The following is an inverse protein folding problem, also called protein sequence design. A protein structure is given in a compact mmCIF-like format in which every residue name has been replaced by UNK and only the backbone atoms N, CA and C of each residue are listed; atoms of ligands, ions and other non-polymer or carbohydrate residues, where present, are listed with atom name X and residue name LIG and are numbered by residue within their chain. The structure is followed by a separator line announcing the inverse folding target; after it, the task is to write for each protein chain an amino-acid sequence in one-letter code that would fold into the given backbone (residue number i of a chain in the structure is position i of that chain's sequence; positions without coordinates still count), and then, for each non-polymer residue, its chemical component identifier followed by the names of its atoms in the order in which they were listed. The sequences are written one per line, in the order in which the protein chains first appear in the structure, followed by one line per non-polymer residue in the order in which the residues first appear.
data_IF_441340168611
#
_entry.id   IF_441340168611
#
_cell.length_a   1.000
_cell.length_b   1.000
_cell.length_c   1.000
_cell.angle_alpha   90.00
_cell.angle_beta   90.00
_cell.angle_gamma   90.00
#
_symmetry.space_group_name_H-M   'P 1'
#
loop_
_entity.id
_entity.type
_entity.pdbx_description
1 polymer ?
#
# COMPACT_ATOMS: atom_id res chain seq x y z
N UNK A 1 -8.92 -5.19 -12.39
CA UNK A 1 -8.87 -4.01 -13.36
C UNK A 1 -8.71 -2.72 -11.97
N UNK A 2 -8.78 -2.62 -11.28
CA UNK A 2 -8.04 -1.35 -10.19
C UNK A 2 -6.94 -1.15 -10.28
N UNK A 3 -5.44 -2.24 -9.87
CA UNK A 3 -4.42 -2.16 -10.16
C UNK A 3 -4.32 -2.01 -11.83
N UNK A 4 -4.47 -2.35 -12.64
CA UNK A 4 -4.31 -2.45 -13.42
C UNK A 4 -4.70 -0.72 -14.47
N UNK A 5 -6.06 -0.31 -13.75
CA UNK A 5 -6.10 1.36 -13.87
C UNK A 5 -5.27 1.65 -13.51
N UNK A 6 -4.68 1.77 -12.30
CA UNK A 6 -3.66 2.30 -11.26
C UNK A 6 -1.89 2.27 -12.25
N UNK A 7 -1.57 1.30 -12.23
CA UNK A 7 -0.58 0.99 -13.60
C UNK A 7 -0.74 1.48 -14.70
N UNK A 8 -1.74 2.12 -15.11
CA UNK A 8 -1.78 2.59 -16.74
C UNK A 8 -2.10 4.17 -16.52
N UNK A 9 -2.18 4.67 -15.06
CA UNK A 9 -2.27 6.20 -15.00
C UNK A 9 -0.52 6.47 -14.81
N UNK A 10 0.24 6.02 -14.83
CA UNK A 10 1.64 7.01 -15.33
C UNK A 10 2.23 7.51 -13.64
N UNK A 11 2.37 6.34 -13.19
CA UNK A 11 4.16 6.66 -11.98
C UNK A 11 4.98 6.83 -13.40
N UNK A 12 5.99 7.41 -13.06
CA UNK A 12 7.48 7.17 -13.56
C UNK A 12 7.48 5.73 -13.15
N UNK A 13 8.45 5.29 -14.07
CA UNK A 13 8.87 3.86 -13.60
C UNK A 13 10.44 3.86 -13.22
N UNK A 14 10.89 4.16 -12.49
CA UNK A 14 12.36 4.26 -11.72
C UNK A 14 12.74 2.47 -11.64
N UNK A 15 13.71 2.08 -12.80
CA UNK A 15 14.18 0.74 -12.14
C UNK A 15 15.61 0.84 -11.68
N UNK A 16 15.13 0.68 -10.37
CA UNK A 16 16.57 0.15 -9.72
C UNK A 16 18.00 -0.65 -10.15
N UNK A 17 19.18 -0.48 -9.40
CA UNK A 17 20.14 -1.06 -9.78
C UNK A 17 19.84 -2.50 -10.14
N UNK A 18 18.77 -3.19 -9.46
CA UNK A 18 18.16 -4.91 -9.30
C UNK A 18 17.33 -4.92 -10.09
N UNK A 19 16.85 -3.83 -11.48
CA UNK A 19 16.00 -4.42 -12.01
C UNK A 19 14.57 -3.93 -11.29
N UNK A 20 14.17 -4.03 -10.32
CA UNK A 20 12.70 -3.31 -9.91
C UNK A 20 12.20 -2.04 -10.66
N UNK A 21 10.97 -2.29 -10.93
CA UNK A 21 10.16 -1.10 -11.37
C UNK A 21 9.26 -0.62 -10.82
N UNK A 22 9.89 0.39 -10.37
CA UNK A 22 9.05 0.99 -8.99
C UNK A 22 8.81 2.20 -9.62
N UNK A 23 6.98 2.20 -9.13
CA UNK A 23 6.33 3.25 -9.62
C UNK A 23 7.44 5.12 -8.51
N UNK A 24 6.72 5.74 -9.04
CA UNK A 24 7.48 6.83 -8.51
C UNK A 24 7.41 7.54 -6.72
N UNK A 25 6.46 6.92 -6.30
CA UNK A 25 6.05 6.79 -5.09
C UNK A 25 6.37 5.56 -4.39
N UNK A 26 7.83 5.80 -3.92
CA UNK A 26 7.90 4.28 -2.67
C UNK A 26 7.73 4.89 -1.06
N UNK A 27 7.09 4.17 -0.11
CA UNK A 27 6.65 4.62 1.20
C UNK A 27 8.14 3.46 1.63
N UNK A 28 8.75 4.43 2.99
CA UNK A 28 9.20 3.56 3.82
C UNK A 28 8.46 3.27 5.10
N UNK A 29 7.83 2.06 5.02
CA UNK A 29 7.62 1.55 5.94
C UNK A 29 8.96 1.10 6.94
N UNK A 30 8.60 1.52 8.13
CA UNK A 30 9.60 1.44 9.90
C UNK A 30 9.15 1.09 10.84
N UNK A 31 9.09 -0.48 10.95
CA UNK A 31 8.88 -0.72 12.47
C UNK A 31 8.88 0.32 13.63
N UNK A 32 7.96 0.81 14.18
CA UNK A 32 7.94 1.89 15.18
C UNK A 32 7.83 1.12 16.61
N UNK A 33 9.03 1.06 17.11
CA UNK A 33 8.95 0.32 18.59
C UNK A 33 8.33 1.22 19.48
N UNK A 34 7.17 0.82 19.55
CA UNK A 34 5.99 0.87 20.47
C UNK A 34 5.79 2.86 21.03
N UNK A 35 4.80 3.73 20.54
CA UNK A 35 4.67 4.76 21.24
C UNK A 35 3.30 5.18 21.34
N UNK A 36 2.90 5.96 22.72
CA UNK A 36 2.08 6.24 23.53
C UNK A 36 1.07 7.30 22.58
N UNK A 37 -0.13 6.83 21.67
CA UNK A 37 -0.88 7.82 20.94
C UNK A 37 -1.93 7.43 19.78
N UNK A 38 -2.92 8.47 19.43
CA UNK A 38 -3.19 8.32 18.05
C UNK A 38 -2.76 7.87 16.82
N UNK A 39 -2.79 6.83 16.15
CA UNK A 39 -2.63 7.19 14.69
C UNK A 39 -1.35 6.38 14.37
N UNK A 40 -1.18 5.19 15.00
CA UNK A 40 0.30 4.38 14.96
C UNK A 40 -0.40 3.16 14.81
N UNK A 41 0.98 2.44 13.61
CA UNK A 41 0.49 1.13 13.05
C UNK A 41 1.29 0.94 11.13
N UNK A 42 0.58 1.42 10.53
CA UNK A 42 0.62 1.54 9.03
C UNK A 42 0.47 3.15 8.77
N UNK A 43 0.86 3.29 7.57
CA UNK A 43 1.20 5.13 7.11
C UNK A 43 -0.07 5.50 6.60
N UNK A 44 -0.50 6.13 6.65
CA UNK A 44 -1.64 6.95 6.41
C UNK A 44 -2.11 6.75 4.70
N UNK A 45 -0.92 7.21 3.73
CA UNK A 45 -1.19 6.60 2.47
C UNK A 45 -1.51 5.20 2.04
N UNK A 46 -0.73 4.42 3.00
CA UNK A 46 -0.58 2.59 2.91
C UNK A 46 -2.43 2.84 3.52
N UNK A 47 -2.77 2.72 4.03
CA UNK A 47 -4.20 2.72 4.71
C UNK A 47 -5.27 3.39 3.52
N UNK A 48 -4.81 4.19 2.93
CA UNK A 48 -5.95 5.10 2.30
C UNK A 48 -5.72 4.08 0.67
N UNK A 49 -4.61 3.91 0.56
CA UNK A 49 -4.43 3.09 -1.08
C UNK A 49 -4.75 1.40 -0.84
N UNK A 50 -4.77 0.92 0.74
CA UNK A 50 -5.21 -0.23 0.66
C UNK A 50 -7.33 -0.10 0.75
N UNK A 51 -7.16 1.17 0.90
CA UNK A 51 -9.16 1.48 1.04
C UNK A 51 -9.30 0.94 -0.25
N UNK A 52 -8.78 2.21 -0.89
CA UNK A 52 -9.62 2.50 -2.62
C UNK A 52 -9.17 1.10 -3.25
N UNK A 53 -8.40 0.07 -2.97
CA UNK A 53 -8.35 -1.34 -3.56
C UNK A 53 -9.06 -2.03 -3.52
N UNK A 54 -9.45 -1.63 -2.10
CA UNK A 54 -10.44 -3.06 -1.38
C UNK A 54 -11.73 -2.70 -1.38
N UNK A 55 -12.34 -1.55 -1.91
CA UNK A 55 -13.48 -1.27 -2.11
C UNK A 55 -14.61 -1.56 -2.86
N UNK A 56 -15.24 -2.24 -2.40
CA UNK A 56 -16.44 -3.39 -2.80
C UNK A 56 -17.14 -2.77 -4.11
N UNK A 57 -17.65 -0.98 -3.93
CA UNK A 57 -18.47 -0.54 -4.48
C UNK A 57 -18.39 0.67 -5.14
N UNK A 58 -19.07 1.56 -6.12
CA UNK A 58 -19.04 2.61 -6.19
C UNK A 58 -18.84 3.72 -5.39
N UNK A 59 -20.09 3.59 -4.55
CA UNK A 59 -20.29 4.55 -2.95
C UNK A 59 -19.42 4.18 -2.24
N UNK A 60 -19.01 3.32 -1.59
CA UNK A 60 -17.49 3.17 -0.90
C UNK A 60 -16.44 4.18 -1.55
N UNK A 61 -16.33 4.72 -3.00
CA UNK A 61 -15.35 5.43 -3.14
C UNK A 61 -15.76 6.60 -3.31
N UNK A 62 -16.87 6.95 -3.73
CA UNK A 62 -17.39 8.41 -3.42
C UNK A 62 -17.67 8.86 -1.55
N UNK A 63 -17.85 7.80 -1.01
CA UNK A 63 -17.31 8.08 0.24
C UNK A 63 -15.72 8.27 0.93
N UNK A 64 -14.86 7.80 0.70
CA UNK A 64 -13.81 7.81 0.57
C UNK A 64 -13.46 9.71 0.28
N UNK A 65 -14.28 9.71 -1.03
CA UNK A 65 -13.64 11.24 -1.86
C UNK A 65 -14.29 12.27 -0.97
N UNK A 66 -15.62 12.47 -0.38
CA UNK A 66 -15.93 13.19 0.85
C UNK A 66 -15.22 13.08 1.93
N UNK A 67 -14.56 11.99 2.48
CA UNK A 67 -14.11 12.01 3.36
C UNK A 67 -12.62 12.98 3.23
N UNK A 68 -12.28 12.68 2.12
CA UNK A 68 -10.80 13.33 1.63
C UNK A 68 -10.91 15.09 1.67
N UNK A 69 -12.45 15.38 0.82
CA UNK A 69 -12.75 16.80 0.99
C UNK A 69 -13.04 17.54 2.11
N UNK A 70 -13.72 17.12 3.34
CA UNK A 70 -13.89 17.08 4.62
C UNK A 70 -12.62 17.53 5.30
N UNK A 71 -11.75 16.68 4.95
CA UNK A 71 -10.52 17.39 5.49
C UNK A 71 -9.55 18.12 4.83
N UNK A 72 -8.29 17.70 4.86
CA UNK A 72 -7.24 18.36 4.02
C UNK A 72 -6.69 17.86 2.65
N UNK A 73 -8.16 17.20 2.09
CA UNK A 73 -7.73 17.05 1.11
C UNK A 73 -7.42 15.11 0.86
N UNK A 74 -6.86 14.55 2.31
CA UNK A 74 -6.54 13.25 2.64
C UNK A 74 -7.18 12.34 3.12
N UNK A 75 -7.45 11.37 2.60
CA UNK A 75 -8.04 9.82 2.87
C UNK A 75 -7.00 9.11 3.76
N UNK A 76 -7.70 8.80 5.03
CA UNK A 76 -7.05 7.48 5.93
C UNK A 76 -6.57 8.31 7.09
N UNK A 77 -7.08 9.45 7.43
CA UNK A 77 -6.85 10.27 8.40
C UNK A 77 -6.98 9.75 10.38
N UNK A 78 -7.80 8.48 10.13
CA UNK A 78 -8.30 7.36 11.04
C UNK A 78 -8.74 6.36 10.85
N UNK A 79 -9.09 5.18 11.50
CA UNK A 79 -9.68 3.63 10.83
C UNK A 79 -11.25 4.28 10.40
N UNK A 80 -11.60 3.36 9.53
CA UNK A 80 -12.72 3.24 9.43
C UNK A 80 -13.62 2.70 10.16
N UNK A 81 -15.42 3.36 10.44
CA UNK A 81 -16.03 2.77 11.43
C UNK A 81 -16.56 1.92 11.16
N UNK A 82 -16.86 1.08 9.80
CA UNK A 82 -16.77 -0.12 9.44
C UNK A 82 -15.63 -0.85 10.06
N UNK A 83 -15.20 -1.40 10.72
CA UNK A 83 -14.31 -2.57 11.73
C UNK A 83 -13.68 -3.57 10.63
N UNK A 84 -14.73 -4.41 9.75
CA UNK A 84 -14.21 -5.31 9.10
C UNK A 84 -13.57 -5.02 7.62
N UNK A 85 -14.13 -3.84 7.11
CA UNK A 85 -13.32 -3.29 6.15
C UNK A 85 -12.24 -3.10 6.30
N UNK A 86 -12.06 -2.08 7.11
CA UNK A 86 -10.72 -1.73 7.74
C UNK A 86 -9.66 -3.01 8.05
N UNK A 87 -10.31 -4.28 8.80
CA UNK A 87 -9.55 -5.64 8.70
C UNK A 87 -8.97 -6.11 7.25
N UNK A 88 -10.15 -5.88 6.28
CA UNK A 88 -9.36 -6.08 4.81
C UNK A 88 -8.69 -6.08 4.38
N UNK A 89 -8.64 -4.47 4.30
CA UNK A 89 -7.55 -4.17 3.76
C UNK A 89 -6.35 -3.79 4.46
N UNK A 90 -6.46 -3.77 5.86
CA UNK A 90 -4.99 -4.56 6.53
C UNK A 90 -4.60 -5.58 5.78
N UNK A 91 -5.18 -6.74 5.60
CA UNK A 91 -4.99 -7.95 5.38
C UNK A 91 -4.36 -8.05 3.77
N UNK A 92 -5.51 -7.32 2.55
CA UNK A 92 -4.72 -6.92 1.76
C UNK A 92 -2.98 -6.29 1.56
N UNK A 93 -2.79 -5.23 2.73
CA UNK A 93 -1.59 -4.69 2.84
C UNK A 93 -0.89 -6.73 2.96
N UNK A 94 -0.97 -6.80 4.28
CA UNK A 94 -0.02 -7.65 4.59
C UNK A 94 0.45 -8.61 3.82
N UNK A 95 -0.67 -8.87 2.50
CA UNK A 95 -0.47 -10.25 1.34
C UNK A 95 0.65 -9.59 0.80
N UNK A 96 0.29 -7.90 -0.03
CA UNK A 96 1.57 -7.58 -0.78
C UNK A 96 2.35 -7.28 -0.22
N UNK A 97 2.84 -6.96 0.70
CA UNK A 97 4.13 -6.94 1.33
C UNK A 97 4.96 -8.43 1.53
N UNK A 98 4.12 -9.21 2.48
CA UNK A 98 4.56 -10.80 2.14
C UNK A 98 5.17 -11.36 0.73
N UNK A 99 4.23 -10.63 -0.03
CA UNK A 99 5.07 -10.71 -1.64
C UNK A 99 6.28 -10.27 -1.93
N UNK A 100 6.22 -9.01 -1.75
CA UNK A 100 7.44 -8.17 -1.74
C UNK A 100 8.88 -9.08 -1.03
N UNK A 101 8.51 -9.38 0.00
CA UNK A 101 9.45 -9.66 0.88
C UNK A 101 9.98 -10.78 0.11
N UNK A 102 8.77 -11.57 -0.30
CA UNK A 102 9.43 -13.16 -1.10
C UNK A 102 10.04 -12.86 -2.19
N UNK A 103 9.31 -11.94 -3.31
CA UNK A 103 10.41 -11.65 -4.53
C UNK A 103 11.51 -11.68 -4.35
N UNK A 104 11.57 -10.69 -3.24
CA UNK A 104 13.21 -9.78 -2.90
C UNK A 104 14.25 -10.96 -2.95
N UNK A 105 13.49 -11.69 -1.00
CA UNK A 105 14.63 -12.69 -1.19
C UNK A 105 15.22 -14.27 -2.03
N UNK A 106 13.70 -14.41 -2.70
CA UNK A 106 14.62 -15.29 -3.55
C UNK A 106 15.01 -14.26 -4.97
N UNK A 107 15.22 -13.14 -5.09
CA UNK A 107 16.20 -12.12 -5.97
C UNK A 107 17.45 -12.63 -5.76
N UNK A 108 17.59 -12.45 -4.33
CA UNK A 108 18.96 -12.28 -3.44
C UNK A 108 19.67 -14.20 -3.64
N UNK A 109 18.72 -15.05 -3.89
CA UNK A 109 19.22 -15.97 -3.73
C UNK A 109 19.62 -17.04 -5.03
N UNK A 110 19.29 -16.26 -6.15
CA UNK A 110 19.03 -16.30 -7.77
C UNK A 110 20.72 -15.54 -7.77
N UNK A 111 20.94 -14.61 -6.61
CA UNK A 111 22.31 -13.75 -7.51
C UNK A 111 23.33 -14.55 -6.54
N UNK A 112 23.34 -15.59 -5.70
CA UNK A 112 24.30 -15.94 -4.73
C UNK A 112 24.48 -17.32 -5.13
N UNK A 113 23.84 -18.05 -6.13
CA UNK A 113 23.99 -19.33 -6.62
C UNK A 113 24.88 -18.74 -7.84
N UNK A 114 26.45 -19.56 -7.93
CA UNK A 114 26.92 -19.65 -9.73
C UNK A 114 25.95 -20.25 -10.88
N UNK A 115 25.76 -19.45 -11.66
CA UNK A 115 25.90 -20.49 -12.91
C UNK A 115 27.18 -21.42 -13.03
N UNK A 116 26.81 -22.21 -13.02
CA UNK A 116 27.59 -23.81 -13.63
C UNK A 116 27.50 -23.58 -14.79
#
# INVERSE_FOLDING_TARGET
MKLELLSRHCTPTITDDLGFTSAENSFTLKEVRSAHGKGRGIPQSCRAYARVLCSKSPQEINDFAKEAAENDGRLARGPLRDTCREIEAHQFLLLRITELIYLYDASLEVRITPIL
#
